data_IF_716546120176
#
_entry.id   IF_716546120176
#
_cell.length_a   1.000
_cell.length_b   1.000
_cell.length_c   1.000
_cell.angle_alpha   90.00
_cell.angle_beta   90.00
_cell.angle_gamma   90.00
#
_symmetry.space_group_name_H-M   'P 1'
#
loop_
_entity.id
_entity.type
_entity.pdbx_description
1 polymer ?
#
# COMPACT_ATOMS: atom_id res chain seq x y z
N UNK A 1 -40.66 -18.41 7.66
CA UNK A 1 -40.36 -17.41 6.96
C UNK A 1 -40.76 -16.63 8.40
N UNK A 2 -39.81 -15.82 9.66
CA UNK A 2 -38.99 -14.68 9.03
C UNK A 2 -37.55 -14.80 9.07
N UNK A 3 -36.73 -13.95 8.43
CA UNK A 3 -35.38 -13.96 8.38
C UNK A 3 -34.90 -12.58 8.94
N UNK A 4 -34.07 -13.24 9.91
CA UNK A 4 -33.07 -12.78 11.03
C UNK A 4 -31.52 -12.67 10.19
N UNK A 5 -30.98 -11.67 9.21
CA UNK A 5 -29.93 -11.35 8.52
C UNK A 5 -29.23 -11.04 9.28
N UNK A 6 -28.27 -12.08 10.71
CA UNK A 6 -27.33 -11.20 11.32
C UNK A 6 -26.29 -11.12 10.76
N UNK A 7 -25.84 -9.83 10.62
CA UNK A 7 -24.68 -9.02 9.71
C UNK A 7 -23.59 -9.31 10.07
N UNK A 8 -23.01 -10.79 10.06
CA UNK A 8 -21.98 -11.17 10.68
C UNK A 8 -20.44 -10.31 9.58
N UNK A 9 -20.09 -9.36 10.40
CA UNK A 9 -18.59 -8.58 10.01
C UNK A 9 -17.73 -9.71 10.05
N UNK A 10 -16.94 -9.91 8.71
CA UNK A 10 -15.77 -10.28 8.78
C UNK A 10 -14.23 -9.68 9.40
N UNK A 11 -14.54 -10.46 10.55
CA UNK A 11 -13.13 -10.88 11.51
C UNK A 11 -12.22 -10.01 10.86
N UNK A 12 -11.06 -9.45 11.56
CA UNK A 12 -9.99 -9.10 11.41
C UNK A 12 -8.97 -10.49 11.24
N UNK A 13 -8.86 -11.26 10.29
CA UNK A 13 -7.67 -12.01 10.28
C UNK A 13 -6.54 -11.86 10.43
N UNK A 14 -5.74 -11.70 11.79
CA UNK A 14 -4.81 -11.96 12.12
C UNK A 14 -4.09 -12.82 11.21
N UNK A 15 -3.05 -12.23 10.35
CA UNK A 15 -2.24 -13.07 9.02
C UNK A 15 -1.12 -13.20 10.17
N UNK A 16 -1.15 -14.22 11.07
CA UNK A 16 0.64 -15.20 11.18
C UNK A 16 1.31 -14.81 9.79
N UNK A 17 2.10 -14.73 10.49
CA UNK A 17 3.40 -14.59 8.91
C UNK A 17 3.68 -15.87 8.43
N UNK A 18 3.00 -16.58 7.76
CA UNK A 18 3.52 -17.76 6.98
C UNK A 18 4.76 -17.36 6.68
N UNK A 19 5.85 -18.07 6.42
CA UNK A 19 7.68 -17.61 5.97
C UNK A 19 7.37 -18.15 4.33
N UNK A 20 6.78 -17.82 4.13
CA UNK A 20 7.19 -17.39 2.44
C UNK A 20 8.05 -17.20 1.60
N UNK A 21 8.83 -17.39 0.78
CA UNK A 21 10.39 -16.90 0.42
C UNK A 21 10.09 -15.78 0.48
N UNK A 22 10.77 -14.68 0.46
CA UNK A 22 10.82 -13.40 0.79
C UNK A 22 10.99 -12.84 -0.20
N UNK A 23 10.06 -12.51 -1.44
CA UNK A 23 9.91 -12.64 -3.05
C UNK A 23 10.67 -11.26 -2.25
N UNK A 24 12.17 -10.76 -3.77
CA UNK A 24 12.70 -9.96 -3.41
C UNK A 24 11.97 -8.75 -3.56
N UNK A 25 12.01 -8.01 -2.47
CA UNK A 25 10.99 -6.77 -2.97
C UNK A 25 11.48 -6.03 -4.13
N UNK A 26 10.24 -5.73 -4.84
CA UNK A 26 10.70 -4.80 -6.07
C UNK A 26 10.79 -3.54 -5.91
N UNK A 27 11.69 -2.79 -6.35
CA UNK A 27 12.74 -1.70 -6.11
C UNK A 27 11.25 -0.51 -6.11
N UNK A 28 10.06 -0.18 -6.59
CA UNK A 28 8.78 -0.52 -6.40
C UNK A 28 8.30 -0.03 -5.27
N UNK A 29 8.27 -1.44 -4.52
CA UNK A 29 7.77 -1.43 -3.73
C UNK A 29 8.55 -1.36 -2.21
N UNK A 30 10.07 -1.28 -2.21
CA UNK A 30 10.84 -0.88 -1.32
C UNK A 30 10.26 0.97 -1.52
N UNK A 31 10.44 1.43 -2.40
CA UNK A 31 10.20 3.08 -2.66
C UNK A 31 8.97 3.41 -2.04
N UNK A 32 7.86 2.45 -2.40
CA UNK A 32 6.82 2.99 -2.01
C UNK A 32 6.61 3.03 -0.37
N UNK A 33 7.24 1.60 0.09
CA UNK A 33 7.57 1.57 1.47
C UNK A 33 7.85 2.77 2.11
N UNK A 34 8.98 3.45 1.70
CA UNK A 34 9.91 4.62 2.06
C UNK A 34 9.27 5.65 2.05
N UNK A 35 8.51 6.18 0.96
CA UNK A 35 8.09 7.26 0.40
C UNK A 35 6.63 7.75 1.07
N UNK A 36 5.68 6.64 1.29
CA UNK A 36 4.49 6.68 2.00
C UNK A 36 4.22 7.48 3.21
N UNK A 37 4.85 6.92 4.21
CA UNK A 37 5.07 7.55 5.90
C UNK A 37 6.01 8.86 5.46
N UNK A 38 7.05 9.46 4.77
CA UNK A 38 7.40 10.80 4.24
C UNK A 38 6.35 11.50 3.85
N UNK A 39 5.69 11.23 2.93
CA UNK A 39 4.33 11.69 2.14
C UNK A 39 3.26 12.13 3.37
N UNK A 40 2.54 11.08 3.77
CA UNK A 40 1.97 11.13 5.49
C UNK A 40 2.36 11.91 6.19
N UNK A 41 3.60 12.04 6.75
CA UNK A 41 4.40 13.10 7.45
C UNK A 41 3.99 14.57 7.49
N UNK A 42 4.41 14.21 5.62
CA UNK A 42 4.57 15.90 5.05
C UNK A 42 3.03 16.56 4.96
N UNK A 43 2.62 15.78 4.84
CA UNK A 43 0.65 16.08 4.64
C UNK A 43 -0.04 15.09 5.66
N UNK A 44 0.26 15.88 6.93
CA UNK A 44 -0.75 15.02 7.85
C UNK A 44 -2.25 15.52 7.99
N UNK A 45 -2.90 14.17 7.44
CA UNK A 45 -4.28 13.92 6.90
C UNK A 45 -4.72 13.50 5.81
N UNK A 46 -3.94 13.70 5.00
CA UNK A 46 -4.20 13.19 3.35
C UNK A 46 -4.57 11.68 3.64
N UNK A 47 -5.70 11.25 3.06
CA UNK A 47 -6.38 9.91 2.60
C UNK A 47 -5.04 9.11 2.20
N UNK A 48 -4.91 8.05 1.86
CA UNK A 48 -3.80 6.95 2.29
C UNK A 48 -3.85 7.02 0.99
N UNK A 49 -4.93 6.70 -0.03
CA UNK A 49 -5.26 6.58 -1.19
C UNK A 49 -4.30 7.98 -2.06
N UNK A 50 -5.07 8.65 -1.77
CA UNK A 50 -3.91 10.14 -2.30
C UNK A 50 -2.70 10.23 -1.67
N UNK A 51 -2.16 10.02 -0.50
CA UNK A 51 -0.89 9.80 -0.42
C UNK A 51 0.20 8.54 -1.51
N UNK A 52 -0.61 7.43 -1.64
CA UNK A 52 0.01 6.64 -2.81
C UNK A 52 -0.49 6.96 -4.11
N UNK A 53 -1.14 7.66 -4.57
CA UNK A 53 -1.35 7.96 -6.01
C UNK A 53 -0.15 8.61 -5.96
N UNK A 54 0.04 10.19 -4.86
CA UNK A 54 1.06 11.04 -5.31
C UNK A 54 2.30 10.30 -5.28
N UNK A 55 2.64 8.99 -4.38
CA UNK A 55 4.10 8.83 -4.07
C UNK A 55 4.40 7.42 -5.29
N UNK A 56 2.99 7.32 -5.83
CA UNK A 56 3.05 6.53 -7.48
C UNK A 56 3.41 7.44 -8.48
N UNK A 57 3.31 8.49 -8.67
CA UNK A 57 3.63 10.10 -9.20
C UNK A 57 4.81 10.31 -9.44
N UNK A 58 5.30 10.23 -8.38
CA UNK A 58 6.59 10.57 -7.70
C UNK A 58 7.57 9.50 -8.39
N UNK A 59 7.09 8.31 -8.27
CA UNK A 59 7.89 6.63 -8.81
C UNK A 59 7.78 6.59 -10.01
N UNK A 60 7.00 7.08 -10.94
CA UNK A 60 7.14 7.38 -12.46
C UNK A 60 8.30 8.15 -12.56
N UNK A 61 8.62 9.21 -11.94
CA UNK A 61 9.77 9.84 -12.52
C UNK A 61 11.40 10.16 -11.37
N UNK A 62 10.88 8.73 -10.85
CA UNK A 62 12.07 8.74 -9.56
C UNK A 62 13.15 7.87 -10.44
N UNK A 63 14.82 8.21 -10.46
CA UNK A 63 15.30 7.62 -10.92
C UNK A 63 15.87 6.33 -10.86
N UNK A 64 15.20 5.16 -9.78
CA UNK A 64 15.00 4.15 -9.76
C UNK A 64 13.89 3.37 -10.61
N UNK A 65 13.52 3.99 -11.48
CA UNK A 65 12.36 3.53 -11.97
C UNK A 65 13.22 3.00 -13.15
N UNK A 66 13.02 1.69 -13.48
CA UNK A 66 13.58 0.90 -15.17
C UNK A 66 12.74 1.11 -16.04
N UNK A 67 11.71 1.91 -15.56
CA UNK A 67 10.75 2.05 -16.66
C UNK A 67 10.62 3.73 -16.75
N UNK A 68 11.81 4.38 -16.12
CA UNK A 68 11.28 6.07 -16.41
C UNK A 68 11.80 6.46 -17.99
N UNK A 69 10.38 6.75 -18.85
CA UNK A 69 10.98 7.46 -19.92
C UNK A 69 10.23 6.30 -21.26
N UNK A 70 9.54 4.86 -20.78
CA UNK A 70 9.02 3.99 -21.21
C UNK A 70 7.63 4.27 -21.90
#
# INVERSE_FOLDING_TARGET
MPKVKATAVPTKKSSAPTEAPKKKMSIYNTFMKEELPKYKAKHAGVEHKEAFKQVAIMWKNSPLNPKRGQ
#
